data_IF_130219836490
#
_entry.id   IF_130219836490
#
_cell.length_a   1.000
_cell.length_b   1.000
_cell.length_c   1.000
_cell.angle_alpha   90.00
_cell.angle_beta   90.00
_cell.angle_gamma   90.00
#
_symmetry.space_group_name_H-M   'P 1'
#
loop_
_entity.id
_entity.type
_entity.pdbx_description
1 polymer ?
#
# COMPACT_ATOMS: atom_id res chain seq x y z
N UNK A 1 -48.95 13.87 35.93
CA UNK A 1 -48.90 12.46 34.96
C UNK A 1 -47.70 12.75 34.01
N UNK A 2 -46.01 12.26 34.82
CA UNK A 2 -44.73 12.66 34.26
C UNK A 2 -44.56 11.29 33.16
N UNK A 3 -44.35 11.81 31.83
CA UNK A 3 -44.19 10.56 31.29
C UNK A 3 -42.87 9.90 31.12
N UNK A 4 -42.66 8.23 31.31
CA UNK A 4 -41.25 7.82 31.59
C UNK A 4 -40.56 7.91 29.86
N UNK A 5 -39.19 8.73 30.38
CA UNK A 5 -37.88 9.01 29.91
C UNK A 5 -37.32 7.37 29.35
N UNK A 6 -37.03 6.70 28.06
CA UNK A 6 -36.85 5.49 27.64
C UNK A 6 -35.12 5.20 28.41
N UNK A 7 -35.57 4.06 29.47
CA UNK A 7 -33.73 4.15 30.06
C UNK A 7 -32.64 3.78 28.73
N UNK A 8 -31.62 4.58 29.03
CA UNK A 8 -30.08 5.14 28.47
C UNK A 8 -29.94 3.06 28.56
N UNK A 9 -29.46 3.02 27.00
CA UNK A 9 -28.94 1.51 26.80
C UNK A 9 -27.16 1.50 27.05
N UNK A 10 -26.90 0.83 28.26
CA UNK A 10 -25.82 0.83 29.02
C UNK A 10 -24.51 0.19 28.27
N UNK A 11 -23.57 0.51 27.78
CA UNK A 11 -22.83 0.47 27.38
C UNK A 11 -21.55 -0.29 28.06
N UNK A 12 -22.21 -1.51 28.78
CA UNK A 12 -21.43 -2.63 29.63
C UNK A 12 -20.56 -2.94 28.45
N UNK A 13 -19.16 -2.83 28.74
CA UNK A 13 -18.37 -3.76 28.21
C UNK A 13 -17.55 -4.32 29.46
N UNK A 14 -18.80 -4.96 30.37
CA UNK A 14 -18.27 -5.97 31.44
C UNK A 14 -17.70 -7.37 31.49
N UNK A 15 -16.64 -7.29 31.35
CA UNK A 15 -15.81 -8.57 31.37
C UNK A 15 -16.37 -9.80 32.27
N UNK A 16 -17.31 -9.33 33.23
CA UNK A 16 -17.61 -10.70 33.97
C UNK A 16 -19.43 -11.11 34.17
N UNK A 17 -19.99 -10.87 32.73
CA UNK A 17 -21.47 -10.76 32.72
C UNK A 17 -21.02 -12.80 31.59
N UNK A 18 -21.33 -13.45 32.76
CA UNK A 18 -21.36 -15.13 32.46
C UNK A 18 -22.62 -15.00 31.26
N UNK A 19 -22.51 -14.03 30.11
CA UNK A 19 -23.64 -14.62 28.97
C UNK A 19 -23.17 -15.81 28.51
N UNK A 20 -23.91 -17.23 28.09
CA UNK A 20 -23.83 -18.42 27.30
C UNK A 20 -23.19 -17.67 26.10
N UNK A 21 -21.92 -17.89 25.79
CA UNK A 21 -21.62 -17.68 24.25
C UNK A 21 -22.20 -18.49 23.31
N UNK A 22 -23.23 -17.78 22.69
CA UNK A 22 -23.64 -18.14 21.40
C UNK A 22 -22.58 -18.40 20.25
N UNK A 23 -22.46 -19.37 20.10
CA UNK A 23 -21.26 -19.62 18.81
C UNK A 23 -21.32 -18.37 17.83
N UNK A 24 -20.09 -17.72 17.77
CA UNK A 24 -20.02 -16.71 16.51
C UNK A 24 -20.60 -17.22 15.59
N UNK A 25 -21.19 -16.88 14.54
CA UNK A 25 -21.27 -18.06 13.52
C UNK A 25 -19.61 -17.79 12.81
N UNK A 26 -18.92 -19.27 12.55
CA UNK A 26 -17.97 -19.32 12.25
C UNK A 26 -18.01 -18.38 10.76
N UNK A 27 -17.71 -17.76 10.25
CA UNK A 27 -17.44 -17.04 9.31
C UNK A 27 -16.57 -18.11 8.83
N UNK A 28 -17.49 -18.79 7.31
CA UNK A 28 -17.13 -20.11 6.72
C UNK A 28 -15.39 -19.76 6.26
N UNK A 29 -14.81 -20.61 6.23
CA UNK A 29 -13.01 -20.75 5.95
C UNK A 29 -12.94 -19.86 4.69
N UNK A 30 -13.59 -19.66 4.03
CA UNK A 30 -13.42 -18.71 2.97
C UNK A 30 -14.06 -17.37 2.62
N UNK A 31 -14.77 -16.77 4.07
CA UNK A 31 -15.54 -15.65 3.73
C UNK A 31 -14.35 -14.28 3.75
N UNK A 32 -13.04 -14.93 3.83
CA UNK A 32 -11.71 -13.72 4.12
C UNK A 32 -11.34 -13.38 2.63
N UNK A 33 -12.13 -14.74 1.47
CA UNK A 33 -11.72 -14.85 0.38
C UNK A 33 -12.44 -13.96 -0.71
N UNK A 34 -13.29 -13.89 0.01
CA UNK A 34 -14.54 -12.62 -1.44
C UNK A 34 -14.25 -11.58 -1.74
N UNK A 35 -12.61 -11.26 -1.77
CA UNK A 35 -12.33 -10.09 -2.39
C UNK A 35 -10.68 -10.58 -2.93
N UNK A 36 -10.30 -11.24 -3.15
CA UNK A 36 -8.90 -11.78 -4.50
C UNK A 36 -9.46 -11.18 -5.37
N UNK A 37 -8.78 -10.46 -5.79
CA UNK A 37 -9.38 -9.57 -7.12
C UNK A 37 -8.73 -10.49 -8.18
N UNK A 38 -9.87 -10.27 -9.02
CA UNK A 38 -9.08 -10.89 -10.49
C UNK A 38 -8.22 -10.20 -11.18
N UNK A 39 -6.98 -11.67 -11.34
CA UNK A 39 -5.90 -11.31 -12.06
C UNK A 39 -5.74 -11.54 -13.51
N UNK A 40 -5.16 -11.50 -14.71
CA UNK A 40 -5.15 -12.44 -15.33
C UNK A 40 -4.67 -13.83 -15.40
N UNK A 41 -4.49 -13.99 -14.35
CA UNK A 41 -4.26 -15.76 -14.28
C UNK A 41 -5.11 -16.31 -13.92
N UNK A 42 -6.08 -15.48 -13.20
CA UNK A 42 -7.78 -15.76 -12.74
C UNK A 42 -8.60 -16.42 -14.16
N UNK A 43 -8.46 -15.61 -15.54
CA UNK A 43 -8.96 -16.07 -16.82
C UNK A 43 -8.47 -17.76 -16.93
N UNK A 44 -9.30 -18.50 -17.81
CA UNK A 44 -9.20 -19.94 -18.17
C UNK A 44 -8.17 -19.54 -19.31
N UNK A 45 -6.89 -20.40 -19.52
CA UNK A 45 -6.59 -20.02 -20.45
C UNK A 45 -6.78 -20.73 -21.86
N UNK A 46 -6.45 -19.95 -23.24
CA UNK A 46 -6.72 -20.58 -24.00
C UNK A 46 -6.86 -21.95 -24.49
N UNK A 47 -7.60 -22.63 -25.15
CA UNK A 47 -7.52 -24.30 -25.68
C UNK A 47 -6.30 -24.60 -25.97
N UNK A 48 -5.23 -25.66 -25.67
CA UNK A 48 -4.29 -25.68 -26.95
C UNK A 48 -4.56 -25.75 -28.66
N UNK A 49 -5.89 -26.73 -28.38
CA UNK A 49 -6.29 -27.61 -29.68
C UNK A 49 -7.91 -26.84 -29.61
N UNK A 50 -7.63 -26.10 -30.60
CA UNK A 50 -9.04 -25.89 -31.05
C UNK A 50 -9.49 -26.73 -32.36
N UNK A 51 -10.48 -27.91 -32.27
CA UNK A 51 -10.55 -28.82 -32.87
C UNK A 51 -11.66 -28.60 -34.59
N UNK A 52 -12.55 -27.30 -33.98
CA UNK A 52 -13.46 -26.90 -35.28
C UNK A 52 -12.97 -25.74 -36.33
N UNK A 53 -11.62 -26.20 -36.62
CA UNK A 53 -11.33 -25.08 -37.60
C UNK A 53 -11.53 -25.49 -38.65
N UNK A 54 -12.74 -24.72 -39.44
CA UNK A 54 -12.95 -24.66 -40.90
C UNK A 54 -11.56 -24.05 -41.64
N UNK A 55 -11.41 -24.74 -43.17
CA UNK A 55 -10.29 -24.75 -44.00
C UNK A 55 -10.42 -23.28 -44.17
N UNK A 56 -9.07 -22.52 -44.16
CA UNK A 56 -8.81 -21.63 -44.75
C UNK A 56 -9.53 -20.30 -45.78
N UNK A 57 -9.93 -21.05 -46.68
CA UNK A 57 -10.74 -20.70 -48.03
C UNK A 57 -12.25 -20.74 -47.78
N UNK A 58 -12.45 -21.41 -46.61
CA UNK A 58 -14.24 -21.48 -46.39
C UNK A 58 -14.98 -20.32 -45.65
N UNK A 59 -16.14 -19.70 -46.69
CA UNK A 59 -16.59 -18.94 -46.23
C UNK A 59 -17.41 -18.77 -45.05
N UNK A 60 -17.38 -17.52 -44.64
CA UNK A 60 -17.94 -17.55 -42.77
C UNK A 60 -19.45 -17.91 -42.73
N UNK A 61 -19.41 -19.13 -41.83
CA UNK A 61 -20.60 -19.52 -41.48
C UNK A 61 -21.18 -18.68 -40.58
N UNK A 62 -22.30 -19.27 -40.14
CA UNK A 62 -23.64 -18.45 -39.13
C UNK A 62 -22.92 -18.35 -37.76
N UNK A 63 -22.61 -19.17 -37.33
CA UNK A 63 -21.34 -19.30 -35.74
C UNK A 63 -20.40 -18.23 -35.94
N UNK A 64 -19.55 -17.99 -36.93
CA UNK A 64 -18.22 -17.25 -36.71
C UNK A 64 -18.51 -15.91 -35.98
N UNK A 65 -19.64 -15.24 -36.31
CA UNK A 65 -19.70 -13.74 -35.66
C UNK A 65 -20.03 -13.99 -33.87
N UNK A 66 -20.66 -15.50 -33.09
CA UNK A 66 -20.02 -15.80 -31.87
C UNK A 66 -19.21 -16.23 -31.30
N UNK A 67 -18.33 -16.97 -32.34
CA UNK A 67 -16.52 -17.46 -32.20
C UNK A 67 -16.02 -16.16 -31.81
N UNK A 68 -16.23 -14.95 -32.84
CA UNK A 68 -15.44 -13.44 -32.68
C UNK A 68 -15.70 -13.00 -31.41
N UNK A 69 -17.28 -12.44 -31.30
CA UNK A 69 -17.66 -12.42 -29.87
C UNK A 69 -17.19 -12.28 -28.68
N UNK A 70 -16.69 -14.06 -28.86
CA UNK A 70 -16.70 -14.28 -27.64
C UNK A 70 -14.95 -14.23 -27.68
N UNK A 71 -14.49 -14.60 -28.63
CA UNK A 71 -12.86 -14.21 -28.48
C UNK A 71 -12.07 -13.15 -27.66
N UNK A 72 -13.18 -11.79 -28.51
CA UNK A 72 -12.88 -10.70 -28.58
C UNK A 72 -12.61 -10.29 -27.18
N UNK A 73 -14.50 -10.41 -26.31
CA UNK A 73 -14.57 -10.19 -24.96
C UNK A 73 -13.46 -10.81 -24.47
N UNK A 74 -13.51 -12.38 -24.22
CA UNK A 74 -11.83 -12.87 -23.80
C UNK A 74 -10.77 -11.86 -23.46
N UNK A 75 -10.28 -11.45 -24.79
CA UNK A 75 -9.43 -10.82 -25.06
C UNK A 75 -9.04 -9.40 -24.47
N UNK A 76 -10.10 -8.76 -24.41
CA UNK A 76 -10.23 -7.84 -23.83
C UNK A 76 -10.17 -7.61 -22.11
N UNK A 77 -11.09 -8.61 -21.85
CA UNK A 77 -11.05 -8.68 -20.59
C UNK A 77 -9.34 -9.13 -19.98
N UNK A 78 -8.53 -9.88 -20.67
CA UNK A 78 -7.51 -10.53 -20.33
C UNK A 78 -6.51 -8.96 -20.51
N UNK A 79 -6.93 -8.57 -21.50
CA UNK A 79 -5.69 -7.07 -21.91
C UNK A 79 -5.81 -6.34 -20.60
N UNK A 80 -7.11 -6.12 -19.97
CA UNK A 80 -7.32 -5.18 -19.22
C UNK A 80 -7.07 -5.55 -17.88
N UNK A 81 -7.09 -7.05 -17.73
CA UNK A 81 -6.52 -7.44 -16.22
C UNK A 81 -4.89 -7.28 -16.21
N UNK A 82 -4.05 -8.08 -16.99
CA UNK A 82 -3.04 -7.40 -17.13
C UNK A 82 -2.45 -5.98 -17.01
N UNK A 83 -3.19 -4.98 -17.55
CA UNK A 83 -2.77 -3.53 -17.52
C UNK A 83 -3.21 -2.98 -15.77
N UNK A 84 -4.40 -3.68 -15.82
CA UNK A 84 -4.65 -3.29 -14.15
C UNK A 84 -3.76 -3.97 -13.01
N UNK A 85 -3.05 -5.05 -13.32
CA UNK A 85 -2.17 -5.74 -12.24
C UNK A 85 -0.66 -4.68 -12.70
N UNK A 86 -0.64 -5.00 -13.61
CA UNK A 86 0.83 -3.85 -13.75
C UNK A 86 1.17 -3.02 -13.27
N UNK A 87 -0.59 -1.59 -13.31
CA UNK A 87 -0.25 -0.92 -12.71
C UNK A 87 -0.52 -0.78 -11.30
N UNK A 88 -0.90 -2.14 -10.45
CA UNK A 88 -1.09 -2.11 -8.62
C UNK A 88 0.01 -2.42 -8.86
N UNK A 89 1.08 -3.34 -9.58
CA UNK A 89 2.61 -3.54 -8.61
C UNK A 89 3.37 -2.35 -8.80
N UNK A 90 3.00 -1.09 -10.04
CA UNK A 90 3.68 0.00 -10.16
C UNK A 90 3.31 0.50 -8.72
N UNK A 91 1.99 1.08 -8.28
CA UNK A 91 1.46 1.42 -7.62
C UNK A 91 2.45 0.89 -5.90
N UNK A 92 2.23 -0.24 -5.93
CA UNK A 92 2.65 -0.85 -4.66
C UNK A 92 4.49 -0.89 -4.79
N UNK A 93 4.95 -0.99 -5.78
CA UNK A 93 6.81 -1.02 -5.55
C UNK A 93 6.65 0.49 -5.47
N UNK A 94 6.52 2.22 -5.45
CA UNK A 94 6.23 3.48 -5.53
C UNK A 94 6.09 3.44 -3.87
N UNK A 95 4.49 2.79 -3.34
CA UNK A 95 4.69 3.44 -2.17
C UNK A 95 5.59 2.39 -1.13
N UNK A 96 5.87 1.10 -1.60
CA UNK A 96 6.85 0.67 -0.85
C UNK A 96 8.46 1.37 -0.95
N UNK A 97 8.73 1.95 -1.80
CA UNK A 97 10.11 2.68 -1.75
C UNK A 97 9.32 3.61 -1.25
N UNK A 98 8.63 4.81 -0.94
CA UNK A 98 8.28 5.83 -0.29
C UNK A 98 8.08 5.32 1.30
N UNK A 99 7.50 4.42 1.51
CA UNK A 99 7.43 3.48 3.12
C UNK A 99 8.95 3.36 3.86
N UNK A 100 10.06 3.02 3.05
CA UNK A 100 11.17 2.51 3.01
C UNK A 100 12.05 4.21 3.02
N UNK A 101 12.06 4.92 2.48
CA UNK A 101 12.56 6.45 2.34
C UNK A 101 12.13 7.11 3.80
N UNK A 102 11.06 7.18 4.33
CA UNK A 102 10.57 7.54 5.59
C UNK A 102 10.75 6.78 6.72
N UNK A 103 10.61 5.55 6.52
CA UNK A 103 11.04 4.27 7.50
C UNK A 103 12.86 5.04 8.18
N UNK A 104 13.62 4.88 6.91
CA UNK A 104 15.39 5.35 7.00
C UNK A 104 15.32 6.59 7.80
N UNK A 105 14.45 7.48 7.01
CA UNK A 105 14.66 8.71 7.72
C UNK A 105 14.44 9.11 9.22
N UNK A 106 13.35 8.59 9.95
CA UNK A 106 12.80 8.11 10.99
C UNK A 106 13.97 7.50 11.80
N UNK A 107 14.45 6.14 11.16
CA UNK A 107 15.24 5.66 11.75
C UNK A 107 17.08 6.32 12.23
N UNK A 108 17.60 6.73 10.84
CA UNK A 108 18.19 7.65 11.09
C UNK A 108 18.19 9.30 12.55
N UNK A 109 17.11 9.49 12.41
CA UNK A 109 16.96 10.78 12.96
C UNK A 109 16.82 10.07 14.53
N UNK A 110 16.23 9.03 14.90
CA UNK A 110 16.14 8.49 16.33
C UNK A 110 17.31 8.15 16.54
N UNK A 111 18.46 7.27 15.91
CA UNK A 111 19.75 6.84 15.92
C UNK A 111 20.64 7.99 16.65
N UNK A 112 20.36 9.38 15.68
CA UNK A 112 20.67 10.49 16.00
C UNK A 112 21.03 10.85 17.60
N UNK A 113 19.40 10.89 17.74
CA UNK A 113 19.02 11.00 18.61
C UNK A 113 19.53 10.45 20.00
N UNK A 114 19.57 9.42 19.72
CA UNK A 114 20.12 7.87 20.88
C UNK A 114 21.62 7.93 20.78
N UNK A 115 22.48 8.46 19.81
CA UNK A 115 23.90 8.85 20.05
C UNK A 115 24.02 9.81 20.72
N UNK A 116 23.36 11.12 20.45
CA UNK A 116 23.49 12.29 21.17
C UNK A 116 23.33 12.13 22.76
N UNK A 117 21.94 11.36 22.92
CA UNK A 117 22.30 10.62 24.70
C UNK A 117 23.14 10.03 25.15
N UNK A 118 23.30 8.68 24.23
CA UNK A 118 24.40 7.91 25.13
C UNK A 118 25.71 8.70 25.18
N UNK A 119 26.18 9.59 24.29
CA UNK A 119 27.55 10.87 24.49
C UNK A 119 27.05 11.57 25.93
N UNK A 120 26.19 11.87 25.83
CA UNK A 120 25.81 13.01 27.30
C UNK A 120 25.75 12.02 28.69
N UNK A 121 25.59 10.28 28.12
CA UNK A 121 25.22 9.71 29.36
C UNK A 121 27.01 9.21 29.65
N UNK A 122 27.76 9.00 28.88
CA UNK A 122 29.00 8.21 28.94
C UNK A 122 29.33 9.54 29.58
N UNK A 123 29.65 11.31 29.33
CA UNK A 123 30.58 12.26 29.33
C UNK A 123 29.95 12.45 30.92
N UNK A 124 28.80 12.23 31.48
CA UNK A 124 28.03 11.98 33.20
C UNK A 124 28.81 11.10 33.42
N UNK A 125 28.68 9.78 33.21
CA UNK A 125 29.28 9.00 33.74
C UNK A 125 30.92 8.94 34.11
N UNK A 126 31.58 9.39 32.77
CA UNK A 126 32.94 9.57 33.29
C UNK A 126 33.38 10.89 34.07
N UNK A 127 32.18 11.68 34.60
CA UNK A 127 32.29 13.00 35.05
C UNK A 127 32.45 12.46 36.82
N UNK A 128 31.27 11.79 36.77
CA UNK A 128 31.28 10.82 38.05
C UNK A 128 32.27 10.06 38.69
N UNK A 129 32.97 9.15 37.44
CA UNK A 129 34.03 8.40 37.57
C UNK A 129 35.47 8.98 37.99
N UNK A 130 35.39 10.61 37.45
CA UNK A 130 36.52 11.13 37.37
C UNK A 130 36.54 12.50 38.57
N UNK A 131 35.38 12.37 38.94
CA UNK A 131 35.02 13.05 40.47
C UNK A 131 34.92 11.57 41.66
N UNK A 132 36.14 10.96 41.49
CA UNK A 132 36.83 9.80 42.31
C UNK A 132 37.19 10.52 43.52
N UNK A 133 36.75 10.68 44.56
CA UNK A 133 35.49 9.96 45.06
C UNK A 133 34.96 10.41 46.51
N UNK A 134 34.05 10.06 46.70
CA UNK A 134 33.02 10.61 47.95
C UNK A 134 31.99 10.79 48.19
N UNK A 135 31.29 9.38 48.66
CA UNK A 135 29.59 9.81 49.10
C UNK A 135 28.99 8.57 47.65
N UNK A 136 28.75 7.32 48.20
CA UNK A 136 27.37 6.99 48.29
C UNK A 136 26.15 6.97 47.56
N UNK A 137 25.34 5.54 47.54
CA UNK A 137 24.22 5.47 47.48
C UNK A 137 23.33 5.31 46.75
N UNK A 138 22.42 3.99 46.29
CA UNK A 138 22.09 3.72 44.99
C UNK A 138 20.39 4.59 44.89
N UNK A 139 19.89 4.82 43.69
CA UNK A 139 19.09 5.39 43.22
C UNK A 139 18.20 4.61 42.17
N UNK A 140 17.72 3.80 42.46
CA UNK A 140 16.68 3.00 41.73
C UNK A 140 16.11 4.07 40.46
N UNK A 141 15.84 3.40 39.56
CA UNK A 141 14.95 4.58 38.47
C UNK A 141 13.39 4.28 38.35
N UNK A 142 13.23 5.09 39.47
CA UNK A 142 11.91 5.26 40.06
C UNK A 142 11.44 6.04 38.64
N UNK A 143 10.44 5.30 37.64
CA UNK A 143 9.43 6.23 36.27
C UNK A 143 8.46 7.03 36.91
N UNK A 144 9.12 8.13 37.01
CA UNK A 144 8.36 9.51 37.33
C UNK A 144 7.75 9.61 35.99
N UNK A 145 7.05 9.64 35.72
CA UNK A 145 5.54 10.06 34.41
C UNK A 145 6.02 11.40 34.10
N UNK A 146 6.41 12.27 33.69
CA UNK A 146 6.42 13.26 32.75
C UNK A 146 5.10 13.57 32.50
N UNK A 147 4.35 14.42 32.86
CA UNK A 147 2.83 15.33 32.05
C UNK A 147 3.30 15.70 30.94
N UNK A 148 3.00 16.25 29.89
CA UNK A 148 3.39 16.24 27.98
C UNK A 148 3.07 18.16 28.50
N UNK A 149 4.83 18.37 28.43
CA UNK A 149 4.38 19.98 28.20
C UNK A 149 4.18 19.90 27.06
N UNK A 150 3.47 21.18 26.71
CA UNK A 150 2.98 22.03 25.67
C UNK A 150 4.01 21.80 24.30
N UNK A 151 3.01 21.07 23.48
CA UNK A 151 3.43 21.04 21.85
C UNK A 151 4.21 22.77 21.89
N UNK A 152 5.40 22.51 21.49
CA UNK A 152 6.05 23.26 20.28
C UNK A 152 5.90 22.97 18.85
N UNK A 153 5.00 24.15 18.08
CA UNK A 153 4.18 24.42 16.82
C UNK A 153 5.75 24.08 16.28
N UNK A 154 5.56 23.01 15.03
CA UNK A 154 6.53 22.45 14.34
C UNK A 154 6.00 23.74 12.94
N UNK A 155 6.91 25.22 12.98
CA UNK A 155 6.77 25.62 11.66
C UNK A 155 7.07 24.87 10.92
N UNK A 156 6.07 24.06 9.90
CA UNK A 156 6.03 23.32 8.83
C UNK A 156 7.02 24.67 7.77
N UNK A 157 8.24 24.08 7.44
CA UNK A 157 9.06 24.84 6.55
C UNK A 157 8.41 24.27 5.25
N UNK A 158 7.40 24.85 4.64
CA UNK A 158 7.17 25.43 3.23
C UNK A 158 8.13 25.27 2.27
N UNK A 159 9.04 24.18 1.74
CA UNK A 159 9.42 24.57 0.18
C UNK A 159 8.72 25.23 -0.90
N UNK A 160 8.50 26.31 -0.64
CA UNK A 160 8.14 26.83 -1.66
C UNK A 160 8.95 26.76 -3.14
N UNK A 161 8.73 25.80 -3.80
CA UNK A 161 9.95 25.69 -5.22
C UNK A 161 8.93 26.07 -6.36
N UNK A 162 8.36 27.50 -6.27
CA UNK A 162 8.39 28.50 -7.29
C UNK A 162 8.67 28.97 -8.38
N UNK A 163 9.08 28.34 -9.35
CA UNK A 163 10.34 29.09 -10.60
C UNK A 163 10.03 28.33 -12.23
N UNK A 164 8.71 29.06 -12.74
CA UNK A 164 8.70 30.10 -13.73
C UNK A 164 9.34 29.45 -14.98
N UNK A 165 8.00 28.68 -15.96
CA UNK A 165 8.33 29.42 -16.90
C UNK A 165 9.16 28.42 -18.24
N UNK A 166 8.70 27.80 -19.07
CA UNK A 166 8.93 27.73 -20.64
C UNK A 166 7.68 27.40 -21.40
N UNK A 167 7.03 28.41 -21.98
CA UNK A 167 6.27 27.95 -23.35
C UNK A 167 6.81 27.77 -24.53
N UNK A 168 6.85 26.74 -25.32
CA UNK A 168 6.87 26.44 -26.18
C UNK A 168 5.12 25.67 -27.16
N UNK A 169 4.57 26.83 -27.48
CA UNK A 169 3.79 26.34 -28.91
C UNK A 169 4.66 25.85 -30.10
N UNK A 170 4.45 23.96 -30.34
CA UNK A 170 5.18 24.38 -32.01
C UNK A 170 4.18 23.07 -32.35
N UNK A 171 3.18 23.07 -33.54
CA UNK A 171 2.40 22.19 -33.84
C UNK A 171 3.57 21.29 -34.43
N UNK A 172 3.18 19.80 -34.41
CA UNK A 172 3.33 18.87 -35.43
C UNK A 172 2.14 17.72 -35.81
N UNK A 173 2.53 17.67 -37.11
CA UNK A 173 1.38 17.35 -37.76
C UNK A 173 1.72 15.37 -37.67
N UNK A 174 0.20 15.11 -38.25
CA UNK A 174 0.20 13.81 -38.39
C UNK A 174 0.82 13.08 -39.09
N UNK A 175 2.04 12.10 -38.98
CA UNK A 175 2.67 11.65 -39.54
C UNK A 175 2.29 10.71 -39.71
N UNK A 176 2.40 9.71 -40.96
CA UNK A 176 2.05 8.28 -41.19
C UNK A 176 2.97 7.65 -40.52
N UNK A 177 2.56 6.29 -39.87
CA UNK A 177 3.21 4.89 -39.42
C UNK A 177 3.91 4.43 -40.78
N UNK A 178 5.61 4.54 -40.80
CA UNK A 178 6.44 4.04 -41.58
C UNK A 178 6.08 2.68 -40.80
N UNK A 179 6.09 1.58 -42.16
CA UNK A 179 6.25 0.34 -42.28
C UNK A 179 7.75 -0.46 -41.94
N UNK A 180 7.33 -1.53 -41.31
CA UNK A 180 8.36 -2.55 -41.06
C UNK A 180 9.54 -2.54 -42.53
N UNK A 181 10.27 -2.31 -43.28
CA UNK A 181 11.13 -2.18 -43.80
C UNK A 181 11.86 -3.66 -43.54
N UNK A 182 11.74 -4.51 -43.84
CA UNK A 182 12.94 -5.92 -44.08
C UNK A 182 13.51 -5.79 -45.08
N UNK A 183 14.91 -6.00 -44.43
CA UNK A 183 16.41 -6.10 -45.20
C UNK A 183 16.20 -7.46 -45.46
N UNK A 184 16.04 -8.13 -47.08
CA UNK A 184 16.40 -9.18 -47.42
C UNK A 184 17.57 -9.52 -47.86
N UNK A 185 18.89 -10.02 -46.95
CA UNK A 185 19.93 -9.96 -47.04
C UNK A 185 20.05 -11.63 -48.23
N UNK A 186 20.85 -11.23 -49.80
CA UNK A 186 21.11 -11.83 -50.47
C UNK A 186 21.96 -11.44 -51.44
#
# INVERSE_FOLDING_TARGET
MSEPIPESIPTSHDRISSRPAKKLRQLPPGSASASVAKTHTSMAPPPEIVTNVQGSSAGAGSGEFHVYKASRRREYERLRLMDEEAKREEDDADWAAKERERKERDEEQTRRNRERRNKKKNNRKQQKNGKGGGGDDGMEEEVREKQPSKLREVQRLADEDEGANGEHEVGGAVQQENGITIHDDD
#
